data_IF_798622023273
#
_entry.id   IF_798622023273
#
_cell.length_a   1.000
_cell.length_b   1.000
_cell.length_c   1.000
_cell.angle_alpha   90.00
_cell.angle_beta   90.00
_cell.angle_gamma   90.00
#
_symmetry.space_group_name_H-M   'P 1'
#
loop_
_entity.id
_entity.type
_entity.pdbx_description
1 polymer ?
#
# COMPACT_ATOMS: atom_id res chain seq x y z
N UNK A 1 12.73 -13.48 33.61
CA UNK A 1 11.14 -13.38 33.07
C UNK A 1 10.80 -12.04 32.13
N UNK A 2 10.46 -11.19 31.46
CA UNK A 2 10.45 -11.61 30.08
C UNK A 2 11.55 -10.78 29.32
N UNK A 3 12.42 -10.93 28.82
CA UNK A 3 12.51 -10.28 27.25
C UNK A 3 12.20 -10.63 25.74
N UNK A 4 10.75 -10.08 25.39
CA UNK A 4 9.88 -10.80 24.63
C UNK A 4 10.06 -9.89 23.02
N UNK A 5 11.16 -10.45 22.30
CA UNK A 5 11.02 -9.70 21.28
C UNK A 5 10.31 -9.93 20.61
N UNK A 6 9.41 -8.89 20.61
CA UNK A 6 7.78 -8.81 19.51
C UNK A 6 8.18 -9.16 18.01
N UNK A 7 7.79 -10.33 18.00
CA UNK A 7 7.58 -10.83 16.61
C UNK A 7 6.60 -10.88 15.89
N UNK A 8 6.57 -9.72 14.83
CA UNK A 8 4.90 -9.92 14.33
C UNK A 8 4.59 -10.87 12.92
N UNK A 9 3.76 -11.97 13.26
CA UNK A 9 2.92 -12.54 11.88
C UNK A 9 2.36 -11.72 11.16
N UNK A 10 2.42 -11.35 9.54
CA UNK A 10 1.28 -11.07 8.93
C UNK A 10 0.61 -11.95 7.83
N UNK A 11 -0.48 -11.86 8.86
CA UNK A 11 -1.10 -13.37 7.91
C UNK A 11 -2.14 -12.60 6.98
N UNK A 12 -2.24 -12.62 5.71
CA UNK A 12 -3.30 -12.45 4.63
C UNK A 12 -3.78 -13.16 3.66
N UNK A 13 -5.00 -13.19 3.55
CA UNK A 13 -5.67 -13.98 2.22
C UNK A 13 -5.60 -13.12 1.18
N UNK A 14 -5.68 -11.89 0.83
CA UNK A 14 -5.43 -11.11 -0.40
C UNK A 14 -4.28 -9.70 -0.23
N UNK A 15 -3.40 -10.00 0.06
CA UNK A 15 -2.42 -8.46 0.49
C UNK A 15 -2.35 -7.37 -1.00
N UNK A 16 -3.18 -7.44 -1.27
CA UNK A 16 -3.48 -6.13 -2.78
C UNK A 16 -4.58 -7.09 -3.42
N UNK A 17 -5.69 -5.57 -2.92
CA UNK A 17 -7.07 -5.93 -3.06
C UNK A 17 -7.46 -4.62 -4.23
N UNK A 18 -6.95 -3.45 -4.30
CA UNK A 18 -7.13 -2.16 -5.14
C UNK A 18 -5.97 -1.48 -5.07
N UNK A 19 -4.82 -1.16 -4.67
CA UNK A 19 -3.95 -0.48 -4.97
C UNK A 19 -2.54 -1.46 -4.36
N UNK A 20 -1.39 -0.73 -4.56
CA UNK A 20 -0.10 -1.51 -4.06
C UNK A 20 0.07 -0.93 -2.33
N UNK A 21 -0.80 0.21 -1.92
CA UNK A 21 -0.48 1.01 -0.67
C UNK A 21 -0.91 -0.46 0.36
N UNK A 22 -2.05 -1.38 0.18
CA UNK A 22 -2.19 -2.44 1.17
C UNK A 22 -0.84 -3.22 1.53
N UNK A 23 -0.22 -3.40 0.03
CA UNK A 23 0.63 -4.53 0.42
C UNK A 23 1.76 -3.91 1.23
N UNK A 24 2.24 -3.10 0.83
CA UNK A 24 3.54 -1.80 0.84
C UNK A 24 2.88 -1.87 2.83
N UNK A 25 2.19 -1.61 3.21
CA UNK A 25 1.41 -1.34 4.31
C UNK A 25 1.86 -2.34 5.26
N UNK A 26 1.42 -4.02 4.34
CA UNK A 26 1.67 -5.21 5.33
C UNK A 26 3.07 -5.35 5.44
N UNK A 27 3.64 -5.15 4.34
CA UNK A 27 5.59 -5.72 4.72
C UNK A 27 5.75 -4.45 5.92
N UNK A 28 5.38 -3.19 5.37
CA UNK A 28 6.18 -2.13 6.49
C UNK A 28 5.64 -2.42 8.21
N UNK A 29 4.44 -3.12 7.96
CA UNK A 29 4.28 -3.20 9.64
C UNK A 29 4.94 -4.32 10.14
N UNK A 30 5.14 -5.77 9.35
CA UNK A 30 6.07 -6.73 9.66
C UNK A 30 7.30 -6.41 9.63
N UNK A 31 8.04 -6.13 9.04
CA UNK A 31 9.15 -5.68 9.07
C UNK A 31 9.58 -4.52 10.21
N UNK A 32 8.14 -3.42 10.82
CA UNK A 32 8.80 -2.30 11.55
C UNK A 32 9.36 -1.27 11.09
N UNK A 33 9.67 -1.43 9.62
CA UNK A 33 10.39 -0.15 8.57
C UNK A 33 9.33 0.36 7.55
N UNK A 34 9.54 1.74 7.06
CA UNK A 34 9.02 2.35 6.10
C UNK A 34 9.83 2.26 4.70
N UNK A 35 8.98 1.56 3.85
CA UNK A 35 9.79 1.13 2.36
C UNK A 35 9.49 1.81 1.26
N UNK A 36 9.89 3.10 1.32
CA UNK A 36 10.01 4.33 0.51
C UNK A 36 10.16 3.77 -1.08
N UNK A 37 11.27 3.26 -1.04
CA UNK A 37 11.35 2.26 -2.13
C UNK A 37 10.42 0.92 -3.02
N UNK A 38 9.38 1.00 -2.17
CA UNK A 38 7.94 0.19 -3.03
C UNK A 38 6.85 1.57 -3.22
N UNK A 39 6.85 1.87 -4.31
CA UNK A 39 5.66 2.47 -4.87
C UNK A 39 4.11 2.27 -4.83
N UNK A 40 3.48 3.07 -4.51
CA UNK A 40 1.74 3.02 -4.55
C UNK A 40 1.43 2.56 -5.83
N UNK A 41 1.76 3.14 -6.57
CA UNK A 41 1.14 3.23 -8.12
C UNK A 41 1.23 1.81 -8.49
N UNK A 42 -0.18 1.79 -9.18
CA UNK A 42 -0.23 0.12 -9.99
C UNK A 42 0.37 0.20 -11.44
N UNK A 43 2.20 -0.11 -11.14
CA UNK A 43 2.66 -0.10 -12.15
C UNK A 43 3.15 -1.15 -12.37
N UNK A 44 3.75 -2.10 -13.89
CA UNK A 44 4.20 -3.42 -13.27
C UNK A 44 5.85 -3.51 -12.77
N UNK A 45 6.29 -2.12 -12.58
CA UNK A 45 7.71 -1.67 -11.63
C UNK A 45 7.60 -1.91 -10.59
N UNK A 46 6.18 -1.29 -9.86
CA UNK A 46 6.03 -1.43 -8.82
C UNK A 46 5.26 -2.51 -8.02
N UNK A 47 4.94 -3.21 -9.07
CA UNK A 47 4.06 -4.18 -8.73
C UNK A 47 5.34 -5.52 -8.46
N UNK A 48 6.29 -5.68 -9.53
CA UNK A 48 7.31 -6.56 -9.19
C UNK A 48 8.36 -6.16 -7.84
N UNK A 49 8.24 -5.21 -7.63
CA UNK A 49 9.14 -4.84 -6.16
C UNK A 49 8.66 -5.31 -4.82
N UNK A 50 7.30 -5.18 -4.59
CA UNK A 50 6.41 -5.34 -3.82
C UNK A 50 6.53 -7.30 -3.79
N UNK A 51 6.11 -7.59 -5.12
CA UNK A 51 6.10 -9.15 -5.07
C UNK A 51 7.88 -9.49 -4.60
N UNK A 52 8.74 -8.95 -4.97
CA UNK A 52 9.98 -8.96 -4.71
C UNK A 52 10.28 -9.49 -3.17
N UNK A 53 9.87 -7.71 -2.17
CA UNK A 53 9.87 -7.74 -0.78
C UNK A 53 8.68 -8.85 -0.22
N UNK A 54 7.62 -9.11 -0.75
CA UNK A 54 6.61 -10.50 -0.16
C UNK A 54 7.69 -11.80 -0.19
N UNK A 55 8.59 -12.07 -1.22
CA UNK A 55 9.04 -13.41 -1.81
C UNK A 55 10.15 -13.38 -0.71
N UNK A 56 10.88 -12.00 0.02
CA UNK A 56 11.64 -11.95 0.95
C UNK A 56 11.36 -12.41 2.07
N UNK A 57 9.96 -12.14 2.84
CA UNK A 57 9.50 -11.34 4.05
C UNK A 57 8.66 -12.99 4.85
N UNK A 58 7.96 -13.71 3.66
CA UNK A 58 7.07 -14.44 3.77
C UNK A 58 7.15 -15.69 2.71
N UNK A 59 5.72 -16.59 3.18
CA UNK A 59 5.79 -17.80 2.40
C UNK A 59 4.37 -17.92 1.63
N UNK A 60 4.16 -17.67 0.72
CA UNK A 60 2.86 -17.19 -0.28
C UNK A 60 2.44 -19.23 -0.65
N UNK A 61 1.09 -19.54 0.14
CA UNK A 61 0.82 -20.61 0.03
C UNK A 61 -0.62 -20.30 -1.07
N UNK A 62 -0.67 -20.93 -2.04
CA UNK A 62 -1.83 -20.91 -3.00
C UNK A 62 -2.76 -22.36 -2.91
N UNK A 63 -3.61 -22.46 -2.48
CA UNK A 63 -4.63 -23.39 -2.76
C UNK A 63 -5.00 -23.39 -4.45
N UNK A 64 -4.32 -24.86 -4.80
CA UNK A 64 -4.30 -24.87 -5.97
C UNK A 64 -5.92 -25.30 -6.25
N UNK A 65 -6.53 -24.94 -7.47
CA UNK A 65 -8.26 -25.22 -7.90
C UNK A 65 -8.19 -27.10 -7.60
N UNK A 66 -8.92 -27.51 -6.71
CA UNK A 66 -8.93 -29.21 -6.64
C UNK A 66 -10.23 -29.28 -7.97
N UNK A 67 -10.57 -28.74 -8.31
CA UNK A 67 -11.81 -28.85 -9.64
C UNK A 67 -11.48 -27.78 -10.71
N UNK A 68 -12.34 -28.11 -11.69
CA UNK A 68 -11.64 -26.99 -13.19
C UNK A 68 -13.17 -25.84 -12.90
N UNK A 69 -12.15 -24.71 -12.85
CA UNK A 69 -13.68 -23.66 -12.70
C UNK A 69 -13.78 -23.26 -14.28
N UNK A 70 -15.14 -23.55 -14.85
CA UNK A 70 -15.38 -22.51 -16.35
C UNK A 70 -16.08 -21.23 -16.11
N UNK A 71 -15.67 -20.40 -16.35
CA UNK A 71 -16.39 -19.21 -16.61
C UNK A 71 -16.82 -18.41 -17.60
N UNK A 72 -18.14 -18.77 -18.08
CA UNK A 72 -18.56 -18.65 -19.68
C UNK A 72 -19.21 -17.41 -19.24
N UNK A 73 -19.16 -16.43 -20.36
CA UNK A 73 -20.08 -15.04 -20.79
C UNK A 73 -20.77 -14.82 -21.50
N UNK A 74 -22.08 -14.75 -21.22
CA UNK A 74 -23.52 -15.26 -21.63
C UNK A 74 -23.77 -13.64 -22.13
N UNK A 75 -23.74 -12.99 -23.28
CA UNK A 75 -24.16 -12.20 -24.20
C UNK A 75 -25.52 -11.48 -23.73
N UNK A 76 -26.19 -10.34 -23.22
CA UNK A 76 -27.46 -10.12 -23.12
C UNK A 76 -27.94 -8.68 -24.17
N UNK A 77 -28.28 -8.66 -24.71
CA UNK A 77 -28.69 -7.29 -25.37
C UNK A 77 -29.60 -7.00 -24.93
N UNK A 78 -29.52 -5.41 -24.13
CA UNK A 78 -30.19 -4.72 -23.79
C UNK A 78 -30.59 -2.85 -24.51
N UNK A 79 -30.65 -3.31 -25.81
CA UNK A 79 -30.62 -1.81 -26.54
C UNK A 79 -31.80 -1.55 -26.66
N UNK A 80 -33.11 -2.25 -25.58
CA UNK A 80 -34.33 -1.81 -25.82
C UNK A 80 -34.61 -1.04 -24.56
N UNK A 81 -33.54 -1.09 -23.70
CA UNK A 81 -33.37 -0.37 -22.20
C UNK A 81 -32.84 0.82 -22.02
N UNK A 82 -31.47 0.95 -23.08
CA UNK A 82 -30.87 2.35 -23.35
C UNK A 82 -31.00 3.42 -23.21
N UNK A 83 -32.30 3.87 -23.50
CA UNK A 83 -33.11 5.20 -22.93
C UNK A 83 -33.40 5.39 -21.98
N UNK A 84 -33.85 4.10 -21.18
CA UNK A 84 -34.32 4.18 -19.98
C UNK A 84 -33.18 4.33 -19.10
N UNK A 85 -32.04 3.87 -18.82
CA UNK A 85 -31.04 3.76 -18.70
C UNK A 85 -30.42 5.28 -19.09
N UNK A 86 -30.27 5.76 -19.65
CA UNK A 86 -29.66 7.53 -19.61
C UNK A 86 -30.91 8.16 -19.02
N UNK A 87 -32.03 7.87 -18.46
CA UNK A 87 -32.41 8.87 -18.06
C UNK A 87 -32.86 8.15 -16.30
N UNK A 88 -33.04 7.21 -16.14
CA UNK A 88 -33.12 6.68 -14.73
C UNK A 88 -32.23 5.98 -14.30
N UNK A 89 -30.97 6.05 -14.78
CA UNK A 89 -29.66 5.65 -14.56
C UNK A 89 -28.97 6.58 -13.99
N UNK A 90 -29.40 6.94 -13.00
CA UNK A 90 -28.91 8.70 -12.21
C UNK A 90 -27.78 7.97 -11.22
N UNK A 91 -27.91 6.76 -10.78
CA UNK A 91 -26.65 5.78 -9.71
C UNK A 91 -26.04 4.85 -10.08
N UNK A 92 -24.70 3.83 -9.82
CA UNK A 92 -25.09 2.24 -9.74
C UNK A 92 -26.05 1.29 -9.52
N UNK A 93 -26.95 1.92 -8.16
CA UNK A 93 -27.76 1.05 -7.71
C UNK A 93 -29.06 0.69 -8.55
N UNK A 94 -29.31 1.80 -9.38
CA UNK A 94 -30.07 2.25 -10.25
C UNK A 94 -30.29 1.84 -11.69
N UNK A 95 -28.48 1.88 -12.16
CA UNK A 95 -28.32 1.21 -13.63
C UNK A 95 -28.57 -0.54 -13.59
N UNK A 96 -28.01 -0.72 -12.09
CA UNK A 96 -27.76 -2.38 -11.91
C UNK A 96 -29.55 -3.07 -11.66
N UNK A 97 -30.66 -2.38 -11.43
CA UNK A 97 -31.56 -2.35 -11.10
C UNK A 97 -32.29 -2.65 -12.53
N UNK A 98 -32.13 -1.56 -13.82
CA UNK A 98 -32.26 -1.72 -14.82
C UNK A 98 -32.01 -2.84 -15.49
N UNK A 99 -30.48 -3.17 -15.68
CA UNK A 99 -29.64 -4.40 -16.19
C UNK A 99 -30.13 -5.27 -15.66
N UNK A 100 -30.45 -6.02 -14.59
CA UNK A 100 -30.89 -6.67 -13.69
C UNK A 100 -31.91 -7.32 -14.16
N UNK A 101 -32.83 -6.37 -14.91
CA UNK A 101 -34.21 -6.45 -15.80
C UNK A 101 -34.24 -7.16 -16.91
N UNK A 102 -33.10 -7.06 -17.67
CA UNK A 102 -32.28 -7.40 -18.86
C UNK A 102 -31.88 -8.93 -18.76
N UNK A 103 -31.01 -8.85 -17.85
CA UNK A 103 -30.17 -9.86 -17.47
C UNK A 103 -31.52 -10.92 -17.03
N UNK A 104 -32.53 -10.83 -16.36
CA UNK A 104 -33.30 -12.14 -15.93
C UNK A 104 -33.92 -13.13 -16.58
N UNK A 105 -34.23 -12.79 -18.12
CA UNK A 105 -34.44 -14.15 -19.00
C UNK A 105 -33.80 -14.66 -19.22
N UNK A 106 -32.16 -14.26 -19.30
CA UNK A 106 -30.76 -15.34 -19.64
C UNK A 106 -30.28 -16.36 -18.08
N UNK A 107 -30.82 -15.81 -17.34
CA UNK A 107 -30.31 -15.96 -15.96
C UNK A 107 -31.42 -17.23 -15.64
N UNK A 108 -32.75 -17.32 -16.10
CA UNK A 108 -33.96 -18.21 -15.64
C UNK A 108 -33.32 -19.45 -16.73
N UNK A 109 -33.21 -19.27 -17.95
CA UNK A 109 -32.73 -20.29 -18.94
C UNK A 109 -31.77 -20.85 -18.44
N UNK A 110 -30.95 -20.84 -17.18
CA UNK A 110 -29.25 -21.19 -17.14
C UNK A 110 -29.58 -21.90 -15.42
N UNK A 111 -31.30 -21.81 -14.94
CA UNK A 111 -31.43 -22.51 -13.72
C UNK A 111 -31.44 -23.88 -13.69
N UNK A 112 -31.34 -24.02 -12.78
CA UNK A 112 -31.63 -25.58 -12.38
C UNK A 112 -31.07 -26.40 -10.78
N UNK A 113 -31.67 -27.09 -10.43
CA UNK A 113 -31.25 -27.31 -9.15
C UNK A 113 -30.11 -26.90 -8.25
N UNK A 114 -30.10 -26.35 -7.31
CA UNK A 114 -28.70 -26.12 -6.25
C UNK A 114 -27.89 -25.28 -7.27
N UNK A 115 -28.71 -24.33 -7.51
CA UNK A 115 -27.95 -23.18 -8.23
C UNK A 115 -28.00 -21.77 -7.92
N UNK A 116 -26.55 -21.09 -7.27
CA UNK A 116 -26.36 -20.36 -6.81
C UNK A 116 -26.36 -18.75 -7.79
N UNK A 117 -27.85 -17.86 -7.36
CA UNK A 117 -27.93 -16.36 -8.03
C UNK A 117 -27.23 -15.15 -7.08
N UNK A 118 -25.66 -14.99 -7.62
CA UNK A 118 -25.20 -13.79 -7.07
C UNK A 118 -25.41 -12.58 -6.98
N UNK A 119 -25.59 -11.84 -5.90
CA UNK A 119 -25.51 -10.29 -6.84
C UNK A 119 -25.11 -9.08 -5.49
N UNK A 120 -23.88 -8.69 -5.98
CA UNK A 120 -23.22 -7.63 -4.87
C UNK A 120 -23.88 -6.57 -4.40
N UNK A 121 -25.12 -6.04 -4.91
CA UNK A 121 -26.25 -5.12 -4.62
C UNK A 121 -27.27 -5.66 -4.15
N UNK A 122 -27.90 -5.53 -3.28
CA UNK A 122 -29.46 -5.98 -2.32
C UNK A 122 -30.84 -5.07 -2.98
N UNK A 123 -30.41 -4.16 -2.49
CA UNK A 123 -32.00 -3.24 -2.53
C UNK A 123 -32.50 -2.79 -4.00
N UNK A 124 -33.70 -3.58 -3.92
CA UNK A 124 -34.62 -3.38 -5.21
C UNK A 124 -34.40 -4.20 -6.11
N UNK A 125 -33.19 -5.33 -6.10
CA UNK A 125 -32.66 -6.18 -6.93
C UNK A 125 -33.16 -7.48 -6.62
N UNK A 126 -32.99 -7.96 -5.42
CA UNK A 126 -33.11 -9.63 -4.95
C UNK A 126 -35.15 -9.44 -5.11
N UNK A 127 -35.84 -8.36 -5.16
CA UNK A 127 -36.99 -8.82 -5.19
C UNK A 127 -37.29 -9.18 -6.37
N UNK A 128 -36.75 -8.44 -7.22
CA UNK A 128 -37.13 -8.58 -8.72
C UNK A 128 -36.58 -10.35 -8.83
N UNK A 129 -35.41 -10.55 -8.81
CA UNK A 129 -34.94 -11.85 -8.80
C UNK A 129 -35.66 -13.10 -8.13
N UNK A 130 -36.03 -13.15 -7.09
CA UNK A 130 -37.29 -13.72 -6.46
C UNK A 130 -38.50 -13.61 -7.13
N UNK A 131 -39.29 -12.67 -7.43
CA UNK A 131 -40.18 -12.52 -7.87
C UNK A 131 -40.18 -13.38 -9.31
N UNK A 132 -39.17 -13.20 -10.37
CA UNK A 132 -38.97 -14.18 -11.50
C UNK A 132 -38.44 -15.33 -11.26
N UNK A 133 -37.70 -16.09 -10.37
CA UNK A 133 -37.30 -16.93 -10.45
C UNK A 133 -38.56 -17.48 -9.58
N UNK A 134 -39.21 -17.26 -8.83
CA UNK A 134 -40.81 -18.03 -8.23
C UNK A 134 -41.58 -18.36 -9.16
N UNK A 135 -41.80 -17.16 -9.97
CA UNK A 135 -42.46 -17.06 -11.40
C UNK A 135 -42.12 -18.07 -12.41
N UNK A 136 -41.14 -18.44 -12.29
CA UNK A 136 -40.88 -19.61 -13.45
C UNK A 136 -41.02 -20.99 -12.79
N UNK A 137 -41.65 -21.21 -11.56
CA UNK A 137 -41.70 -22.06 -10.80
C UNK A 137 -40.50 -22.48 -9.54
N UNK A 138 -39.40 -22.64 -9.36
CA UNK A 138 -38.37 -22.99 -8.61
C UNK A 138 -38.79 -21.96 -6.97
N UNK A 139 -38.15 -22.82 -6.26
CA UNK A 139 -38.02 -22.61 -4.83
C UNK A 139 -36.95 -21.36 -4.86
N UNK A 140 -36.81 -20.37 -3.79
CA UNK A 140 -36.20 -19.34 -3.68
C UNK A 140 -35.45 -19.64 -2.34
N UNK A 141 -34.39 -19.62 -2.15
CA UNK A 141 -33.94 -19.17 -0.40
C UNK A 141 -32.90 -18.04 -0.47
N UNK A 142 -32.81 -17.57 0.54
CA UNK A 142 -31.55 -16.18 0.70
C UNK A 142 -30.28 -16.10 1.92
N UNK A 143 -29.31 -15.65 1.11
CA UNK A 143 -28.07 -16.07 1.87
C UNK A 143 -27.10 -14.25 1.59
N UNK A 144 -27.61 -13.72 2.54
CA UNK A 144 -27.30 -11.80 2.65
C UNK A 144 -27.08 -11.65 4.11
N UNK A 145 -27.04 -10.46 4.59
CA UNK A 145 -26.31 -9.60 5.58
C UNK A 145 -27.65 -9.49 6.26
N UNK A 146 -28.82 -9.95 5.69
CA UNK A 146 -30.46 -9.41 6.74
C UNK A 146 -30.78 -11.02 7.02
N UNK A 147 -30.78 -11.91 5.90
CA UNK A 147 -31.12 -13.49 6.14
C UNK A 147 -30.11 -14.19 5.66
N UNK A 148 -30.40 -15.13 6.30
CA UNK A 148 -29.38 -16.52 5.90
C UNK A 148 -29.81 -17.58 6.21
N UNK A 149 -31.24 -17.94 6.70
CA UNK A 149 -32.29 -18.57 6.40
C UNK A 149 -32.17 -19.73 5.78
N UNK A 150 -32.42 -19.22 4.57
CA UNK A 150 -32.12 -20.11 3.35
C UNK A 150 -31.23 -21.60 3.30
N UNK A 151 -29.83 -21.40 3.79
CA UNK A 151 -28.64 -22.20 3.56
C UNK A 151 -29.33 -23.29 3.73
N UNK A 152 -29.46 -23.87 4.87
CA UNK A 152 -30.01 -25.46 5.57
C UNK A 152 -30.66 -25.66 4.08
N UNK A 153 -31.92 -25.24 3.86
CA UNK A 153 -32.92 -25.82 2.99
C UNK A 153 -32.12 -25.87 1.50
N UNK A 154 -31.38 -25.33 1.42
CA UNK A 154 -30.76 -24.90 0.18
C UNK A 154 -29.45 -26.71 0.12
N UNK A 155 -28.67 -26.50 1.58
CA UNK A 155 -27.84 -27.87 1.45
C UNK A 155 -29.12 -29.09 1.56
N UNK A 156 -29.80 -29.37 2.20
CA UNK A 156 -30.89 -30.63 2.43
C UNK A 156 -31.27 -30.77 1.06
N UNK A 157 -31.79 -29.82 0.15
CA UNK A 157 -32.77 -30.53 -1.34
C UNK A 157 -34.06 -29.56 -1.05
N UNK A 158 -34.73 -28.98 0.04
CA UNK A 158 -35.87 -28.16 0.30
C UNK A 158 -35.99 -26.85 -0.60
N UNK A 159 -34.81 -26.47 -1.23
CA UNK A 159 -34.42 -25.33 -2.05
C UNK A 159 -33.89 -25.46 -3.34
N UNK A 160 -34.58 -25.45 -4.55
CA UNK A 160 -33.81 -25.43 -5.20
C UNK A 160 -32.81 -24.17 -6.08
N UNK A 161 -32.88 -22.77 -5.39
CA UNK A 161 -32.10 -21.42 -5.89
C UNK A 161 -31.89 -20.43 -4.65
N UNK A 162 -30.53 -20.66 -4.47
CA UNK A 162 -29.98 -19.45 -3.64
C UNK A 162 -30.02 -17.95 -3.94
N UNK A 163 -30.69 -16.74 -3.61
CA UNK A 163 -29.99 -15.73 -3.93
C UNK A 163 -28.73 -15.03 -2.69
N UNK A 164 -27.64 -15.06 -3.40
CA UNK A 164 -26.42 -14.51 -1.94
C UNK A 164 -26.18 -13.15 -2.55
N UNK A 165 -25.72 -12.45 -1.23
CA UNK A 165 -25.22 -11.26 -1.67
C UNK A 165 -23.44 -11.50 -0.84
N UNK A 166 -22.62 -10.28 -0.76
CA UNK A 166 -21.47 -10.41 -0.29
C UNK A 166 -21.28 -10.81 0.94
N UNK A 167 -22.49 -11.33 1.60
CA UNK A 167 -22.18 -12.21 3.07
C UNK A 167 -22.13 -13.53 2.88
N UNK A 168 -21.99 -14.16 1.14
CA UNK A 168 -21.28 -15.41 1.09
C UNK A 168 -20.26 -15.61 1.40
N UNK A 169 -19.11 -14.11 1.18
CA UNK A 169 -18.00 -14.43 1.04
C UNK A 169 -17.17 -14.66 2.38
N UNK A 170 -17.85 -14.53 3.76
CA UNK A 170 -17.60 -14.41 5.16
C UNK A 170 -18.05 -15.51 6.06
N UNK A 171 -17.05 -16.92 5.99
CA UNK A 171 -17.04 -17.81 7.08
C UNK A 171 -17.87 -18.98 6.75
N UNK A 172 -18.55 -19.40 5.29
CA UNK A 172 -19.71 -20.36 5.36
C UNK A 172 -19.53 -21.52 5.04
N UNK A 173 -19.94 -22.45 5.54
CA UNK A 173 -19.51 -23.94 5.45
C UNK A 173 -20.37 -24.62 4.73
N UNK A 174 -20.61 -25.47 3.80
CA UNK A 174 -21.43 -26.84 3.16
C UNK A 174 -22.17 -26.89 1.60
N UNK A 175 -22.14 -25.18 1.53
CA UNK A 175 -22.43 -24.74 -0.35
C UNK A 175 -21.89 -25.38 -1.31
N UNK A 176 -20.52 -25.77 -1.00
CA UNK A 176 -19.31 -26.69 -2.09
C UNK A 176 -20.12 -28.30 -1.99
N UNK A 177 -20.67 -28.89 -1.08
CA UNK A 177 -21.23 -30.42 -1.51
C UNK A 177 -22.30 -30.23 -2.37
N UNK A 178 -22.90 -29.20 -3.07
CA UNK A 178 -24.32 -29.09 -3.04
C UNK A 178 -24.32 -28.35 -4.46
N UNK A 179 -23.81 -27.54 -4.85
CA UNK A 179 -23.42 -26.54 -5.48
C UNK A 179 -22.09 -26.37 -6.46
N UNK A 180 -23.01 -27.25 -7.79
CA UNK A 180 -21.25 -26.81 -8.85
C UNK A 180 -21.82 -25.44 -10.17
N UNK A 181 -22.99 -24.55 -9.97
CA UNK A 181 -23.39 -23.50 -10.62
C UNK A 181 -23.55 -22.51 -9.59
N UNK A 182 -22.80 -21.22 -10.32
CA UNK A 182 -23.10 -20.33 -9.91
C UNK A 182 -22.88 -19.01 -11.00
N UNK A 183 -24.35 -18.44 -10.80
CA UNK A 183 -24.72 -17.07 -11.72
C UNK A 183 -24.41 -15.83 -11.38
N UNK A 184 -23.15 -15.29 -11.78
CA UNK A 184 -22.98 -13.83 -11.30
C UNK A 184 -24.04 -12.99 -12.15
N UNK A 185 -24.88 -12.56 -11.23
CA UNK A 185 -26.10 -11.29 -11.71
C UNK A 185 -25.70 -10.24 -11.60
N UNK A 186 -24.66 -9.57 -10.56
CA UNK A 186 -23.65 -8.60 -10.51
C UNK A 186 -22.72 -9.18 -9.49
N UNK A 187 -21.37 -8.89 -10.27
CA UNK A 187 -19.86 -9.07 -9.82
C UNK A 187 -19.58 -8.61 -8.57
N UNK A 188 -18.85 -9.24 -7.60
CA UNK A 188 -17.60 -8.27 -7.32
C UNK A 188 -17.30 -7.09 -7.68
N UNK A 189 -16.93 -6.11 -6.77
CA UNK A 189 -15.96 -5.07 -7.55
C UNK A 189 -14.38 -5.75 -7.43
N UNK A 190 -13.90 -6.22 -7.06
CA UNK A 190 -12.40 -6.65 -6.71
C UNK A 190 -11.80 -8.34 -7.02
N UNK A 191 -11.05 -8.39 -7.53
CA UNK A 191 -10.83 -10.07 -7.60
C UNK A 191 -10.62 -11.21 -6.66
N UNK A 192 -10.04 -9.93 -5.28
CA UNK A 192 -10.23 -10.51 -4.34
C UNK A 192 -11.31 -11.28 -3.82
N UNK A 193 -12.68 -10.62 -3.52
CA UNK A 193 -13.92 -10.85 -3.19
C UNK A 193 -14.68 -12.25 -4.29
N UNK A 194 -14.04 -11.87 -5.63
CA UNK A 194 -14.80 -12.96 -6.88
C UNK A 194 -13.74 -14.33 -5.71
N UNK A 195 -12.27 -14.41 -5.46
CA UNK A 195 -11.87 -15.39 -5.73
C UNK A 195 -11.92 -15.69 -4.08
N UNK A 196 -12.60 -15.19 -3.36
CA UNK A 196 -12.85 -15.51 -2.08
C UNK A 196 -14.45 -15.91 -1.74
N UNK A 197 -15.52 -15.99 -2.83
CA UNK A 197 -16.32 -16.08 -3.50
C UNK A 197 -16.21 -17.65 -4.00
N UNK A 198 -15.39 -18.04 -5.07
CA UNK A 198 -14.78 -18.77 -5.94
C UNK A 198 -14.28 -19.98 -4.50
N UNK A 199 -13.63 -19.50 -3.98
CA UNK A 199 -12.83 -20.66 -2.62
C UNK A 199 -14.09 -20.86 -1.90
N UNK A 200 -15.38 -20.76 -1.91
CA UNK A 200 -16.41 -20.93 -0.69
C UNK A 200 -17.35 -22.40 -1.81
N UNK A 201 -16.70 -22.12 -2.54
CA UNK A 201 -17.85 -23.20 -3.57
C UNK A 201 -16.20 -24.34 -4.29
N UNK A 202 -15.21 -23.79 -4.38
CA UNK A 202 -13.67 -24.77 -5.18
C UNK A 202 -12.70 -24.44 -3.50
N UNK A 203 -13.08 -25.98 -2.39
CA UNK A 203 -12.68 -26.28 -1.69
C UNK A 203 -12.53 -27.57 -0.98
N UNK A 204 -12.63 -28.33 -0.57
CA UNK A 204 -12.49 -29.65 0.68
C UNK A 204 -13.48 -30.29 0.82
N UNK A 205 -14.38 -31.26 0.20
CA UNK A 205 -15.88 -31.58 0.46
C UNK A 205 -16.39 -31.33 -0.75
N UNK A 206 -15.94 -30.63 -1.89
CA UNK A 206 -16.51 -30.51 -3.20
C UNK A 206 -16.82 -31.95 -3.96
N UNK A 207 -17.99 -32.18 -4.05
CA UNK A 207 -18.13 -33.22 -4.68
C UNK A 207 -18.50 -33.55 -6.33
N UNK A 208 -18.36 -32.62 -7.06
CA UNK A 208 -18.22 -31.94 -8.44
C UNK A 208 -16.88 -31.69 -8.92
N UNK A 209 -16.47 -32.44 -10.00
CA UNK A 209 -15.09 -31.79 -10.72
C UNK A 209 -15.32 -30.72 -11.33
N UNK A 210 -16.11 -30.11 -11.33
CA UNK A 210 -16.16 -28.75 -12.54
C UNK A 210 -17.60 -28.00 -11.87
N UNK A 211 -17.10 -26.73 -11.57
CA UNK A 211 -17.76 -25.38 -11.24
C UNK A 211 -18.38 -24.69 -12.49
N UNK A 212 -19.03 -24.82 -12.46
CA UNK A 212 -19.56 -23.24 -13.78
C UNK A 212 -20.21 -22.02 -12.98
N UNK A 213 -19.18 -21.15 -13.50
CA UNK A 213 -19.52 -19.59 -13.40
C UNK A 213 -20.11 -18.93 -14.76
N UNK A 214 -21.45 -18.70 -14.71
CA UNK A 214 -21.82 -17.77 -15.72
C UNK A 214 -22.13 -16.65 -15.45
N UNK A 215 -21.82 -15.86 -16.37
CA UNK A 215 -21.94 -14.29 -16.15
C UNK A 215 -22.42 -13.45 -17.63
N UNK A 216 -23.65 -13.03 -17.06
CA UNK A 216 -24.78 -12.27 -18.20
C UNK A 216 -24.06 -11.03 -18.52
N UNK A 217 -23.24 -10.60 -19.48
CA UNK A 217 -22.81 -9.61 -19.70
C UNK A 217 -24.06 -8.87 -20.90
N UNK A 218 -24.23 -7.76 -20.22
CA UNK A 218 -24.97 -6.88 -20.57
C UNK A 218 -24.46 -5.85 -21.92
N UNK A 219 -25.25 -5.63 -23.40
CA UNK A 219 -24.58 -4.86 -24.40
C UNK A 219 -25.76 -4.46 -24.72
N UNK A 220 -25.40 -2.90 -25.28
CA UNK A 220 -26.46 -2.36 -25.84
C UNK A 220 -26.33 -1.09 -27.10
N UNK A 221 -26.62 -1.42 -28.34
CA UNK A 221 -26.27 -0.17 -29.11
C UNK A 221 -26.91 1.12 -28.96
N UNK A 222 -26.32 2.36 -29.03
CA UNK A 222 -26.34 3.64 -28.93
C UNK A 222 -26.14 4.54 -30.28
N UNK A 223 -27.28 5.09 -30.73
CA UNK A 223 -26.63 5.36 -32.24
C UNK A 223 -25.98 4.26 -33.30
N UNK A 224 -26.03 3.10 -32.88
CA UNK A 224 -24.81 2.48 -34.09
C UNK A 224 -23.87 2.05 -33.50
N UNK A 225 -23.37 2.87 -31.95
CA UNK A 225 -22.47 2.38 -31.57
C UNK A 225 -22.34 1.83 -30.60
N UNK A 226 -21.37 0.51 -30.24
CA UNK A 226 -21.86 -0.47 -29.28
C UNK A 226 -21.31 -0.04 -27.99
N UNK A 227 -21.84 -0.38 -26.97
CA UNK A 227 -21.63 0.29 -25.17
C UNK A 227 -22.08 -1.25 -24.47
N UNK A 228 -21.32 -1.13 -23.47
CA UNK A 228 -21.75 -1.75 -22.17
C UNK A 228 -20.95 -1.66 -20.80
N UNK A 229 -21.79 -1.65 -20.03
CA UNK A 229 -21.53 -1.34 -18.59
C UNK A 229 -20.89 -2.29 -18.28
N UNK A 230 -21.31 -3.74 -18.10
CA UNK A 230 -20.79 -4.71 -17.51
C UNK A 230 -19.32 -5.42 -18.38
N UNK A 231 -19.45 -4.90 -19.56
CA UNK A 231 -17.74 -5.11 -20.16
C UNK A 231 -16.63 -4.21 -19.47
N UNK A 232 -16.75 -2.90 -19.27
CA UNK A 232 -15.97 -1.82 -18.56
C UNK A 232 -15.95 -2.59 -17.32
N UNK A 233 -17.01 -2.87 -16.66
CA UNK A 233 -16.67 -3.29 -15.10
C UNK A 233 -15.55 -5.16 -15.35
N UNK A 234 -15.80 -5.45 -15.95
CA UNK A 234 -15.19 -6.97 -16.00
C UNK A 234 -14.14 -6.67 -16.17
N UNK A 235 -13.79 -5.47 -17.37
CA UNK A 235 -12.29 -5.10 -17.84
C UNK A 235 -11.81 -4.23 -16.46
N UNK A 236 -12.22 -3.56 -15.66
CA UNK A 236 -11.71 -3.09 -14.37
C UNK A 236 -11.59 -4.18 -13.72
N UNK A 237 -12.13 -5.42 -13.27
CA UNK A 237 -11.45 -6.82 -12.56
C UNK A 237 -10.72 -7.03 -13.27
N UNK A 238 -10.58 -7.80 -14.30
CA UNK A 238 -9.14 -8.27 -14.76
C UNK A 238 -8.39 -6.88 -14.54
N UNK A 239 -8.26 -5.69 -14.50
CA UNK A 239 -7.12 -5.25 -14.37
C UNK A 239 -6.46 -4.97 -12.82
N UNK A 240 -7.13 -5.13 -12.06
CA UNK A 240 -7.15 -5.45 -10.18
C UNK A 240 -6.85 -6.95 -10.49
N UNK A 241 -6.93 -7.66 -10.95
CA UNK A 241 -7.01 -9.05 -11.01
C UNK A 241 -4.90 -9.24 -11.13
N UNK A 242 -4.99 -8.52 -12.72
CA UNK A 242 -3.57 -8.42 -12.80
C UNK A 242 -2.79 -7.95 -12.37
N UNK A 243 -2.95 -6.93 -11.65
CA UNK A 243 -2.05 -5.85 -10.42
C UNK A 243 -1.80 -6.86 -9.38
N UNK A 244 -2.88 -7.57 -8.44
CA UNK A 244 -2.57 -8.34 -7.95
C UNK A 244 -1.95 -9.30 -7.67
N UNK A 245 -1.91 -9.99 -9.20
CA UNK A 245 -1.32 -11.29 -9.72
C UNK A 245 0.38 -11.22 -9.67
N UNK A 246 0.42 -9.46 -10.13
CA UNK A 246 1.53 -9.45 -10.67
C UNK A 246 2.40 -8.99 -9.06
N UNK A 247 1.51 -8.21 -8.39
CA UNK A 247 2.10 -7.87 -7.38
C UNK A 247 2.47 -9.18 -5.58
N UNK A 248 1.83 -9.97 -5.72
CA UNK A 248 1.45 -10.80 -4.91
C UNK A 248 2.35 -12.36 -5.65
N UNK A 249 1.82 -12.53 -6.70
CA UNK A 249 2.54 -14.06 -7.30
C UNK A 249 3.58 -13.85 -8.44
N UNK A 250 3.40 -12.68 -8.74
CA UNK A 250 4.94 -12.17 -9.85
C UNK A 250 4.11 -12.40 -11.42
N UNK A 251 3.24 -12.94 -11.69
CA UNK A 251 3.26 -13.07 -12.72
C UNK A 251 3.09 -11.84 -13.66
N UNK A 252 3.45 -11.84 -14.97
CA UNK A 252 3.05 -11.01 -15.86
C UNK A 252 1.81 -10.89 -16.33
N UNK A 253 1.29 -9.61 -16.72
CA UNK A 253 0.29 -9.25 -17.02
C UNK A 253 0.15 -9.45 -19.05
N UNK A 254 -0.81 -10.24 -19.75
CA UNK A 254 -1.03 -10.43 -20.83
C UNK A 254 -1.81 -9.14 -21.41
N UNK A 255 -2.14 -8.36 -20.97
CA UNK A 255 -2.69 -6.77 -21.41
C UNK A 255 -1.25 -5.89 -21.20
N UNK A 256 -1.44 -5.06 -22.54
CA UNK A 256 -0.42 -3.59 -22.82
C UNK A 256 -0.26 -3.07 -21.75
N UNK A 257 0.66 -3.43 -21.33
CA UNK A 257 1.99 -2.42 -20.12
C UNK A 257 3.42 -1.98 -21.06
N UNK A 258 3.06 -2.31 -22.01
CA UNK A 258 4.47 -2.22 -23.21
C UNK A 258 4.34 -2.58 -24.34
N UNK A 259 4.77 -2.14 -25.50
CA UNK A 259 5.11 -1.86 -26.80
C UNK A 259 6.70 -3.33 -26.55
N UNK A 260 6.44 -4.19 -27.74
CA UNK A 260 7.93 -5.47 -27.83
C UNK A 260 8.95 -4.36 -28.07
N UNK A 261 9.32 -3.21 -28.24
CA UNK A 261 10.44 -2.33 -28.44
C UNK A 261 10.54 -2.01 -27.23
N UNK A 262 9.73 -1.72 -26.26
CA UNK A 262 9.90 -1.11 -24.58
C UNK A 262 10.28 -2.41 -23.66
N UNK A 263 9.59 -3.49 -23.82
CA UNK A 263 9.95 -4.97 -23.17
C UNK A 263 11.79 -5.67 -23.61
N UNK A 264 12.28 -5.20 -24.92
CA UNK A 264 12.98 -5.43 -25.39
C UNK A 264 14.38 -4.18 -24.88
N UNK A 265 13.82 -3.18 -24.73
CA UNK A 265 14.94 -1.38 -23.89
C UNK A 265 15.11 -2.16 -22.42
N UNK A 266 14.23 -2.65 -21.89
CA UNK A 266 14.05 -2.91 -20.68
C UNK A 266 15.02 -4.31 -20.29
N UNK A 267 14.35 -5.30 -20.85
CA UNK A 267 15.70 -6.52 -20.59
C UNK A 267 16.69 -6.02 -21.48
N UNK A 268 17.09 -5.40 -22.19
CA UNK A 268 18.60 -5.25 -22.20
C UNK A 268 19.12 -4.14 -21.23
N UNK A 269 18.05 -3.19 -20.50
CA UNK A 269 19.04 -3.08 -19.47
C UNK A 269 19.32 -3.45 -17.95
N UNK A 270 18.09 -4.58 -17.83
CA UNK A 270 18.30 -5.19 -17.17
C UNK A 270 19.20 -6.32 -17.18
N UNK A 271 19.51 -6.98 -18.49
CA UNK A 271 20.66 -7.99 -18.41
C UNK A 271 22.38 -7.28 -18.80
N UNK A 272 22.62 -5.88 -18.76
CA UNK A 272 23.22 -4.82 -18.62
C UNK A 272 23.40 -4.65 -17.26
N UNK A 273 22.37 -4.31 -16.24
CA UNK A 273 22.63 -4.64 -14.55
C UNK A 273 23.19 -6.07 -14.25
N UNK A 274 22.93 -6.55 -14.71
CA UNK A 274 23.36 -8.21 -14.16
C UNK A 274 25.11 -8.48 -14.67
N UNK A 275 25.51 -7.65 -15.28
CA UNK A 275 26.91 -7.88 -15.38
C UNK A 275 27.30 -7.27 -14.96
N UNK A 276 27.27 -6.07 -14.67
CA UNK A 276 27.57 -4.96 -13.97
C UNK A 276 27.86 -5.22 -12.23
N UNK A 277 27.22 -6.45 -12.01
CA UNK A 277 27.31 -6.53 -10.35
C UNK A 277 26.88 -5.13 -9.38
N UNK A 278 25.86 -4.28 -9.98
CA UNK A 278 25.81 -3.12 -9.50
C UNK A 278 24.31 -3.57 -8.16
N UNK A 279 24.79 -4.00 -6.76
CA UNK A 279 23.70 -3.70 -5.65
C UNK A 279 23.45 -2.14 -5.52
N UNK A 280 22.43 -1.83 -5.87
CA UNK A 280 21.94 -0.69 -5.60
C UNK A 280 22.17 0.17 -4.51
N UNK A 281 22.94 0.85 -3.88
CA UNK A 281 22.78 1.56 -2.79
C UNK A 281 21.51 2.42 -2.44
N UNK A 282 21.12 2.61 -1.28
CA UNK A 282 19.83 3.03 -0.63
C UNK A 282 19.98 4.52 -0.86
N UNK A 283 19.23 5.24 -2.03
CA UNK A 283 19.86 6.66 -2.38
C UNK A 283 19.24 7.49 -1.12
N UNK A 284 20.19 7.96 -0.04
CA UNK A 284 19.50 8.61 1.00
C UNK A 284 19.25 10.12 0.48
N UNK A 285 18.41 10.60 0.66
CA UNK A 285 17.93 11.76 0.25
C UNK A 285 18.76 12.90 0.38
N UNK A 286 19.57 13.47 -0.65
CA UNK A 286 20.11 14.59 -0.65
C UNK A 286 20.15 15.51 0.15
N UNK A 287 20.80 15.68 1.17
CA UNK A 287 20.60 16.94 2.39
C UNK A 287 21.13 18.02 2.14
N UNK A 288 20.85 19.06 1.69
CA UNK A 288 21.72 20.48 1.31
C UNK A 288 20.74 21.52 2.57
N UNK A 289 21.69 22.63 3.04
CA UNK A 289 21.54 23.88 3.55
C UNK A 289 22.61 24.89 2.98
N UNK A 290 21.84 26.25 2.35
CA UNK A 290 20.49 26.53 2.71
C UNK A 290 19.18 25.98 2.21
N UNK A 291 17.99 25.55 3.01
CA UNK A 291 16.98 25.00 1.24
C UNK A 291 16.77 26.30 0.56
N UNK A 292 16.12 26.31 -0.58
CA UNK A 292 15.93 27.28 -1.98
C UNK A 292 14.46 27.89 -1.37
N UNK A 293 14.53 29.30 -1.28
CA UNK A 293 13.41 29.92 -1.08
C UNK A 293 12.79 31.08 -2.38
N UNK A 294 12.82 30.19 -3.25
CA UNK A 294 12.76 30.16 -5.16
C UNK A 294 11.05 29.99 -4.93
N UNK A 295 10.46 29.46 -4.19
CA UNK A 295 9.32 29.10 -4.17
C UNK A 295 8.43 29.76 -2.71
N UNK A 296 7.72 31.13 -3.18
CA UNK A 296 7.14 31.36 -1.88
C UNK A 296 6.00 30.65 -1.04
N UNK A 297 5.22 30.10 -1.73
CA UNK A 297 4.42 29.13 -1.24
C UNK A 297 5.03 27.67 -0.22
N UNK A 298 6.35 27.40 -0.72
CA UNK A 298 6.67 26.50 -0.15
C UNK A 298 7.46 26.94 1.31
N UNK A 299 8.34 28.32 0.91
CA UNK A 299 8.26 29.33 2.47
C UNK A 299 7.48 29.51 3.36
N UNK A 300 6.53 29.45 2.89
CA UNK A 300 5.44 30.02 3.92
C UNK A 300 4.67 28.77 4.55
N UNK A 301 4.60 27.57 3.94
CA UNK A 301 4.48 26.54 4.16
C UNK A 301 5.24 25.78 5.85
N UNK A 302 6.32 26.31 5.32
CA UNK A 302 7.51 25.64 6.24
C UNK A 302 7.73 26.48 7.15
N UNK A 303 6.98 28.05 7.20
CA UNK A 303 6.99 28.66 8.61
C UNK A 303 5.85 28.62 9.29
N UNK A 304 4.95 28.22 8.79
CA UNK A 304 3.66 27.72 9.01
C UNK A 304 3.60 26.62 9.97
N UNK A 305 4.28 25.35 9.57
CA UNK A 305 4.69 23.84 10.09
C UNK A 305 5.73 24.00 11.28
N UNK A 306 7.27 24.76 10.80
CA UNK A 306 8.36 24.88 11.43
C UNK A 306 8.59 25.76 12.86
N UNK A 307 7.76 27.12 12.37
CA UNK A 307 8.14 28.19 13.11
C UNK A 307 9.43 28.86 12.64
N UNK A 308 9.74 30.30 13.03
CA UNK A 308 11.07 31.20 13.07
C UNK A 308 11.69 30.19 13.68
N UNK A 309 13.20 31.08 14.24
CA UNK A 309 14.04 30.08 14.28
C UNK A 309 13.87 30.18 16.17
N UNK A 310 13.50 31.04 17.04
CA UNK A 310 13.31 31.26 18.27
C UNK A 310 12.09 29.87 18.80
N UNK A 311 11.32 30.11 17.68
CA UNK A 311 10.43 29.11 17.96
C UNK A 311 11.02 27.29 18.13
N UNK A 312 11.81 27.29 17.01
CA UNK A 312 12.39 25.78 16.28
C UNK A 312 13.21 25.69 17.39
N UNK A 313 14.15 26.34 17.84
CA UNK A 313 14.87 26.43 19.17
C UNK A 313 14.58 26.58 20.76
N UNK A 314 13.42 27.03 20.85
CA UNK A 314 12.69 26.31 22.19
C UNK A 314 12.39 24.80 22.05
N UNK A 315 11.69 24.65 21.05
CA UNK A 315 11.02 23.28 20.99
C UNK A 315 12.22 22.35 21.53
N UNK A 316 13.73 22.19 19.84
CA UNK A 316 14.40 21.53 20.27
C UNK A 316 15.34 21.22 22.20
N UNK A 317 15.31 22.66 22.67
CA UNK A 317 15.57 22.86 23.87
C UNK A 317 15.37 22.42 24.99
N UNK A 318 13.74 22.43 24.43
CA UNK A 318 12.50 21.53 25.73
C UNK A 318 12.29 20.43 25.72
N UNK A 319 12.47 19.48 24.39
CA UNK A 319 12.80 17.87 23.91
C UNK A 319 13.52 17.28 24.54
N UNK A 320 13.32 16.10 24.81
CA UNK A 320 14.27 14.75 25.03
C UNK A 320 15.17 14.53 23.78
N UNK A 321 16.56 14.69 23.97
CA UNK A 321 17.63 14.47 22.77
C UNK A 321 16.83 13.08 21.83
N UNK A 322 16.33 12.14 22.60
CA UNK A 322 15.61 10.96 21.72
C UNK A 322 14.39 10.96 20.56
N UNK A 323 13.37 12.21 21.72
CA UNK A 323 11.89 12.53 21.40
C UNK A 323 12.68 13.80 19.61
N UNK A 324 13.44 14.34 19.88
CA UNK A 324 13.94 14.98 18.65
C UNK A 324 14.60 14.17 17.78
N UNK A 325 15.64 13.40 18.28
CA UNK A 325 16.66 12.35 17.02
C UNK A 325 15.22 11.23 16.18
N UNK A 326 14.36 11.08 16.93
CA UNK A 326 12.82 10.45 16.18
C UNK A 326 12.40 10.99 15.72
N UNK A 327 11.83 12.29 15.84
CA UNK A 327 11.65 13.35 15.18
C UNK A 327 12.12 13.87 13.79
N UNK A 328 13.21 14.23 14.10
CA UNK A 328 13.79 14.08 12.83
C UNK A 328 14.71 13.49 11.65
N UNK A 329 14.62 11.96 12.33
CA UNK A 329 15.06 11.36 11.10
C UNK A 329 13.86 11.29 10.62
N UNK A 330 12.52 11.66 11.54
CA UNK A 330 11.25 11.27 10.52
C UNK A 330 11.12 11.70 9.22
N UNK A 331 11.46 13.30 9.57
CA UNK A 331 11.62 14.62 8.78
C UNK A 331 12.91 15.51 8.97
N UNK A 332 13.75 14.59 7.84
CA UNK A 332 15.24 15.75 7.67
C UNK A 332 14.83 17.02 7.27
N UNK A 333 13.77 17.61 6.83
CA UNK A 333 13.42 18.51 6.36
C UNK A 333 13.24 19.50 7.83
N UNK A 334 13.27 19.39 8.74
CA UNK A 334 13.09 20.33 10.36
C UNK A 334 14.26 20.75 10.64
N UNK A 335 15.42 19.39 10.50
CA UNK A 335 16.91 19.34 10.12
C UNK A 335 17.43 20.96 9.16
N UNK A 336 16.97 20.84 8.59
CA UNK A 336 17.42 21.99 6.91
C UNK A 336 16.66 23.28 6.92
N UNK A 337 15.61 23.14 7.44
CA UNK A 337 15.32 24.50 8.04
C UNK A 337 15.90 24.90 9.10
N UNK A 338 16.03 24.26 10.23
CA UNK A 338 16.46 24.66 11.35
C UNK A 338 18.13 25.30 11.08
N UNK A 339 19.00 24.57 10.58
CA UNK A 339 20.01 25.27 9.56
C UNK A 339 19.83 26.05 9.25
N UNK A 340 19.08 26.13 7.92
CA UNK A 340 18.94 27.36 7.13
C UNK A 340 18.25 28.79 7.84
N UNK A 341 17.84 28.56 9.07
CA UNK A 341 17.39 29.79 9.87
C UNK A 341 18.77 30.13 10.77
N UNK A 342 19.10 28.80 11.32
CA UNK A 342 20.31 29.21 11.96
C UNK A 342 21.62 30.34 11.02
N UNK A 343 21.48 29.91 9.81
CA UNK A 343 22.58 30.46 9.26
C UNK A 343 22.28 32.14 9.04
N UNK A 344 21.04 32.08 8.50
CA UNK A 344 20.60 33.94 8.54
C UNK A 344 20.57 34.16 9.97
N UNK A 345 20.42 34.20 11.17
CA UNK A 345 20.22 34.34 12.19
C UNK A 345 22.04 34.85 12.82
N UNK A 346 22.49 33.81 12.78
CA UNK A 346 23.98 33.72 13.22
C UNK A 346 24.99 35.26 12.40
N UNK A 347 24.39 35.47 11.43
CA UNK A 347 24.80 37.03 10.12
C UNK A 347 24.96 38.15 11.56
N UNK A 348 24.00 38.60 12.41
CA UNK A 348 23.99 39.55 13.36
C UNK A 348 24.57 39.66 15.04
N UNK A 349 25.15 38.23 15.07
CA UNK A 349 25.39 37.82 16.10
C UNK A 349 27.12 38.22 16.18
N UNK A 350 27.01 38.95 17.37
CA UNK A 350 28.61 39.93 17.87
C UNK A 350 29.79 38.61 17.92
N UNK A 351 29.25 37.46 18.93
CA UNK A 351 30.31 36.53 19.06
C UNK A 351 29.61 34.81 18.56
N UNK A 352 30.46 34.13 17.80
CA UNK A 352 29.88 33.22 17.78
C UNK A 352 30.24 31.77 18.29
N UNK A 353 30.06 30.92 19.27
CA UNK A 353 30.10 29.75 20.18
C UNK A 353 31.80 29.08 18.91
N UNK A 354 30.92 28.71 17.52
CA UNK A 354 32.18 27.51 17.08
C UNK A 354 33.28 28.17 17.08
N UNK A 355 32.97 29.74 16.38
CA UNK A 355 34.10 30.21 16.18
C UNK A 355 35.24 30.53 17.40
N UNK A 356 34.80 30.53 18.61
CA UNK A 356 35.55 30.69 19.78
C UNK A 356 36.28 29.41 19.85
N UNK A 357 35.56 28.64 19.52
CA UNK A 357 35.92 27.19 19.49
C UNK A 357 37.40 27.03 19.10
N UNK A 358 37.11 27.32 17.78
CA UNK A 358 38.07 27.01 16.52
C UNK A 358 39.54 27.78 17.70
N UNK A 359 39.44 29.10 17.54
CA UNK A 359 40.46 29.96 18.16
C UNK A 359 41.05 29.55 19.57
N UNK A 360 40.08 28.50 20.55
CA UNK A 360 40.77 28.02 21.33
C UNK A 360 41.85 26.66 20.79
N UNK A 361 41.03 25.81 19.84
CA UNK A 361 41.80 24.80 19.66
C UNK A 361 43.11 25.23 18.58
N UNK A 362 43.12 26.60 17.89
CA UNK A 362 43.84 26.70 16.63
C UNK A 362 45.70 26.73 17.76
N UNK A 363 45.69 26.76 19.35
CA UNK A 363 46.69 26.92 19.93
C UNK A 363 46.87 25.87 20.15
N UNK A 364 46.51 24.46 19.52
CA UNK A 364 46.92 23.13 20.00
C UNK A 364 46.81 22.19 18.97
N UNK A 365 47.35 21.25 19.06
CA UNK A 365 47.63 20.42 17.73
C UNK A 365 47.37 18.67 18.52
N UNK A 366 46.69 17.46 17.46
CA UNK A 366 46.80 16.31 18.28
C UNK A 366 45.80 16.25 19.15
N UNK A 367 44.98 16.53 19.59
CA UNK A 367 43.65 16.61 20.48
C UNK A 367 42.57 15.80 19.36
N UNK A 368 41.95 14.43 20.15
CA UNK A 368 40.96 13.73 19.78
C UNK A 368 39.48 14.74 19.87
N UNK A 369 38.85 15.12 19.16
CA UNK A 369 37.64 16.40 19.46
C UNK A 369 36.23 15.59 19.80
N UNK A 370 35.46 15.50 20.10
CA UNK A 370 34.30 15.50 19.80
C UNK A 370 33.31 16.70 19.80
N UNK A 371 32.03 16.61 18.75
CA UNK A 371 31.57 17.92 18.06
C UNK A 371 30.41 17.14 18.63
N UNK A 372 29.57 17.45 19.53
CA UNK A 372 28.22 17.06 19.49
C UNK A 372 27.24 17.98 19.49
N UNK A 373 26.36 17.71 18.35
CA UNK A 373 25.39 18.82 17.33
C UNK A 373 26.00 19.47 16.28
N UNK A 374 26.91 18.84 15.60
CA UNK A 374 27.98 19.84 14.97
C UNK A 374 27.70 20.30 14.31
N UNK A 375 26.36 20.23 13.76
CA UNK A 375 25.02 21.04 12.38
C UNK A 375 26.22 20.21 11.08
N UNK A 376 26.75 21.67 10.28
CA UNK A 376 27.60 21.40 9.33
C UNK A 376 29.15 21.48 9.73
N UNK A 377 29.35 20.80 10.60
CA UNK A 377 30.87 20.64 11.02
C UNK A 377 32.15 21.74 10.52
N UNK A 378 31.18 22.96 11.39
CA UNK A 378 32.39 23.77 10.64
C UNK A 378 33.63 23.84 11.60
N UNK A 379 33.38 23.46 12.90
CA UNK A 379 34.70 23.42 13.58
C UNK A 379 36.25 22.00 13.11
N UNK A 380 35.36 20.97 12.58
CA UNK A 380 36.68 20.03 11.87
C UNK A 380 36.61 20.10 10.12
N UNK A 381 35.98 21.13 9.61
CA UNK A 381 36.48 22.20 8.52
C UNK A 381 37.33 22.83 8.63
N UNK A 382 37.69 23.61 9.77
CA UNK A 382 38.66 24.51 9.96
C UNK A 382 40.10 23.85 10.03
N UNK A 383 40.01 23.30 11.48
CA UNK A 383 41.17 22.28 11.91
C UNK A 383 41.64 21.00 11.72
N UNK A 384 40.95 19.99 10.60
CA UNK A 384 40.96 19.05 10.27
C UNK A 384 42.15 18.57 9.70
N UNK A 385 42.92 19.24 9.50
CA UNK A 385 44.97 19.18 9.40
C UNK A 385 46.12 19.02 10.57
N UNK A 386 44.81 19.32 11.99
CA UNK A 386 45.68 19.59 13.49
C UNK A 386 45.26 18.62 14.43
N UNK A 387 43.65 17.95 14.34
CA UNK A 387 43.08 17.20 15.13
C UNK A 387 42.27 16.20 14.53
N UNK A 388 42.25 15.35 15.32
CA UNK A 388 41.03 14.50 15.13
C UNK A 388 39.68 14.58 15.88
N UNK A 389 38.34 14.50 14.27
CA UNK A 389 37.03 14.71 15.27
C UNK A 389 36.61 14.03 14.38
N UNK A 390 35.67 13.91 15.73
CA UNK A 390 34.62 13.16 16.07
C UNK A 390 33.02 13.77 16.18
N UNK A 391 31.92 13.83 14.69
CA UNK A 391 31.23 15.02 14.81
C UNK A 391 30.34 14.11 14.99
N UNK A 392 29.28 14.37 15.86
CA UNK A 392 27.92 13.88 15.97
C UNK A 392 27.07 14.66 15.83
N UNK A 393 25.71 14.38 14.88
CA UNK A 393 24.41 15.06 15.02
C UNK A 393 22.95 14.44 14.83
N UNK A 394 22.12 15.20 14.67
CA UNK A 394 20.66 14.00 14.50
C UNK A 394 20.72 13.44 12.87
N UNK A 395 21.16 14.49 11.70
CA UNK A 395 21.68 14.15 10.80
C UNK A 395 22.74 14.17 10.26
N UNK A 396 23.67 13.18 8.79
CA UNK A 396 24.99 13.03 8.46
C UNK A 396 24.92 14.29 7.07
N UNK A 397 25.14 15.43 7.13
CA UNK A 397 25.17 16.32 6.51
C UNK A 397 26.16 16.11 5.30
N UNK A 398 27.32 15.49 5.46
CA UNK A 398 28.60 14.72 4.62
C UNK A 398 29.32 13.83 5.61
N UNK A 399 30.27 12.81 5.11
CA UNK A 399 30.44 11.88 5.38
C UNK A 399 31.76 11.78 6.66
N UNK A 400 31.90 13.08 7.02
CA UNK A 400 32.32 13.50 8.61
C UNK A 400 31.66 13.86 9.25
N UNK A 401 30.00 13.72 9.79
CA UNK A 401 29.41 13.67 10.57
C UNK A 401 28.94 11.92 10.79
N UNK A 402 29.08 11.67 11.87
CA UNK A 402 28.02 10.77 12.12
C UNK A 402 26.64 10.79 12.80
N UNK A 403 25.91 10.42 12.10
CA UNK A 403 23.81 10.33 12.30
C UNK A 403 23.94 9.75 13.82
N UNK A 404 23.46 10.23 14.70
CA UNK A 404 23.20 9.40 16.13
C UNK A 404 22.68 10.39 17.10
N UNK A 405 21.55 10.19 17.94
CA UNK A 405 21.35 10.70 18.78
C UNK A 405 22.33 11.34 19.86
N UNK A 406 22.67 12.66 19.60
CA UNK A 406 23.87 13.16 20.51
C UNK A 406 23.89 12.42 21.84
N UNK A 407 22.84 12.21 22.60
CA UNK A 407 23.02 11.85 24.08
C UNK A 407 23.44 9.97 23.96
N UNK A 408 23.71 9.33 23.12
CA UNK A 408 24.29 8.27 23.15
C UNK A 408 24.81 8.09 21.57
N UNK A 409 26.22 8.25 21.74
CA UNK A 409 27.40 8.54 20.81
C UNK A 409 28.13 6.61 20.38
N UNK A 410 28.64 6.46 19.63
CA UNK A 410 29.38 4.70 19.08
C UNK A 410 30.99 5.42 19.55
N UNK A 411 31.14 6.07 20.85
CA UNK A 411 32.64 5.66 21.21
C UNK A 411 32.61 5.19 22.39
N UNK A 412 33.85 4.63 22.69
CA UNK A 412 34.01 3.89 24.14
C UNK A 412 34.53 5.07 25.26
N UNK A 413 34.55 4.46 26.57
CA UNK A 413 35.04 5.44 27.48
C UNK A 413 36.39 6.38 27.48
N UNK A 414 36.12 7.22 28.11
CA UNK A 414 37.85 8.09 27.54
C UNK A 414 38.69 8.46 26.56
N UNK A 415 37.96 7.96 25.62
CA UNK A 415 38.85 7.90 23.90
C UNK A 415 38.42 9.57 23.46
N UNK A 416 38.16 10.94 24.26
CA UNK A 416 38.23 12.32 23.83
C UNK A 416 39.29 12.48 24.46
N UNK A 417 40.07 13.80 23.85
CA UNK A 417 40.71 14.81 25.24
C UNK A 417 39.58 16.33 25.29
N UNK A 418 38.86 16.22 24.16
CA UNK A 418 38.17 17.37 24.63
C UNK A 418 36.97 17.21 24.01
N UNK A 419 35.80 17.96 24.11
CA UNK A 419 34.43 18.05 23.82
C UNK A 419 33.57 19.40 23.37
N UNK A 420 33.16 19.45 22.39
CA UNK A 420 32.37 20.62 22.26
C UNK A 420 30.53 20.50 21.87
N UNK A 421 29.67 20.82 23.27
CA UNK A 421 28.17 20.76 22.79
C UNK A 421 27.47 21.53 23.52
N UNK A 422 26.17 21.57 23.11
CA UNK A 422 25.15 22.75 23.84
C UNK A 422 24.61 21.24 24.48
N UNK A 423 24.00 22.40 25.99
CA UNK A 423 23.62 21.34 26.76
C UNK A 423 22.23 21.30 26.56
N UNK A 424 21.82 19.64 26.41
CA UNK A 424 20.44 19.57 26.01
C UNK A 424 19.76 18.69 27.55
N UNK A 425 18.33 19.23 27.41
CA UNK A 425 17.87 18.19 28.40
C UNK A 425 17.79 17.05 28.37
N UNK A 426 18.25 16.20 29.33
CA UNK A 426 18.05 14.88 29.40
C UNK A 426 19.55 14.27 29.44
N UNK A 427 20.77 15.39 28.40
CA UNK A 427 22.38 14.75 28.54
C UNK A 427 22.43 14.67 30.04
N UNK A 428 23.00 13.44 30.62
CA UNK A 428 23.65 13.28 31.81
C UNK A 428 25.07 14.46 31.68
N UNK A 429 25.08 14.58 32.60
CA UNK A 429 26.34 15.62 33.22
C UNK A 429 27.85 14.66 32.45
N UNK A 430 28.15 14.65 31.12
CA UNK A 430 29.73 14.36 30.69
C UNK A 430 30.42 15.89 31.31
N UNK A 431 30.71 15.98 32.41
CA UNK A 431 31.84 16.39 32.93
C UNK A 431 33.02 14.97 33.00
N UNK A 432 34.16 14.86 32.82
CA UNK A 432 35.18 15.16 33.89
C UNK A 432 35.95 15.22 33.00
N UNK A 433 37.42 16.13 33.21
CA UNK A 433 38.65 15.82 32.14
C UNK A 433 38.97 16.99 31.32
#
# INVERSE_FOLDING_TARGET
MSDSTLLVLGMSATPVINNLKEGKSLVELVTGVERKDLGEKATLNNCMRLHQAFVTLGIRSKVKPKITINKIKIPVDCTHLVDKIREEGTSVLKMEQILTSARIPSILNEIRPKTIVYTHYVEGIVDQLKVAIEGAGWTVGFHMGGDKSGKNDFIDGSIDVLIASSAMATGVDGFQKVCDRLILNIPPWTSAELEQLEGRLNRQGQVHDTLSILMPVTYGLDDGEHWSWDEGRLARLQNKQTVADAAVDGVMPDGQLRTESQAFRDLRKWLERLKTCEQKPIVRSKIFVPLPDTDPADVQRRNVSYGDFSRMNARWNTSYSQTNYERIQNNPEEWMQYHTLYQEARKTWSVLPYQESIKWLQKRSDLVVGDFGCGEALISKALADKHTFHNFDFIAINDSVIECDVSQVPLEDNCLDQYFGHKKRGTKKLFIG
#
